data_IF_893420461987
#
_entry.id   IF_893420461987
#
_cell.length_a   1.000
_cell.length_b   1.000
_cell.length_c   1.000
_cell.angle_alpha   90.00
_cell.angle_beta   90.00
_cell.angle_gamma   90.00
#
_symmetry.space_group_name_H-M   'P 1'
#
loop_
_entity.id
_entity.type
_entity.pdbx_description
1 polymer ?
#
# COMPACT_ATOMS: atom_id res chain seq x y z
N UNK A 1 2.15 -23.02 -7.70
CA UNK A 1 1.51 -21.49 -8.41
C UNK A 1 0.10 -22.30 -8.90
N UNK A 2 -0.62 -21.05 -8.71
CA UNK A 2 -2.00 -21.49 -8.38
C UNK A 2 -2.71 -21.03 -10.04
N UNK A 3 -4.04 -21.39 -10.36
CA UNK A 3 -4.72 -20.98 -11.57
C UNK A 3 -5.60 -19.99 -11.39
N UNK A 4 -5.94 -18.83 -11.88
CA UNK A 4 -6.36 -18.26 -11.53
C UNK A 4 -7.99 -17.95 -12.70
N UNK A 5 -9.10 -17.76 -12.74
CA UNK A 5 -9.98 -17.83 -13.95
C UNK A 5 -10.45 -16.63 -13.69
N UNK A 6 -10.13 -15.77 -14.76
CA UNK A 6 -11.12 -14.53 -14.66
C UNK A 6 -12.10 -14.58 -16.08
N UNK A 7 -13.21 -13.53 -15.81
CA UNK A 7 -14.12 -13.28 -17.23
C UNK A 7 -14.00 -12.24 -17.72
N UNK A 8 -13.96 -11.52 -18.61
CA UNK A 8 -13.34 -10.22 -19.53
C UNK A 8 -14.00 -10.05 -20.68
N UNK A 9 -14.51 -8.66 -20.33
CA UNK A 9 -15.36 -8.62 -21.83
C UNK A 9 -14.54 -8.48 -23.02
N UNK A 10 -14.54 -9.15 -24.65
CA UNK A 10 -14.26 -9.33 -25.47
C UNK A 10 -12.85 -7.80 -26.04
N UNK A 11 -13.78 -6.48 -25.79
CA UNK A 11 -13.09 -5.27 -26.09
C UNK A 11 -11.94 -5.23 -25.22
N UNK A 12 -12.32 -5.18 -23.88
CA UNK A 12 -11.11 -5.64 -22.82
C UNK A 12 -9.78 -6.15 -22.81
N UNK A 13 -9.99 -7.82 -23.49
CA UNK A 13 -8.78 -8.71 -23.67
C UNK A 13 -8.29 -7.95 -24.90
N UNK A 14 -8.89 -8.01 -26.01
CA UNK A 14 -8.00 -6.88 -27.07
C UNK A 14 -7.24 -5.97 -26.92
N UNK A 15 -7.69 -4.96 -25.77
CA UNK A 15 -6.66 -3.95 -25.38
C UNK A 15 -5.72 -4.94 -24.79
N UNK A 16 -5.35 -5.83 -23.93
CA UNK A 16 -4.83 -6.19 -22.64
C UNK A 16 -3.62 -6.69 -23.82
N UNK A 17 -4.50 -7.33 -25.24
CA UNK A 17 -3.42 -7.92 -25.81
C UNK A 17 -2.30 -7.17 -26.94
N UNK A 18 -2.98 -5.65 -26.95
CA UNK A 18 -2.12 -4.95 -27.89
C UNK A 18 -1.04 -3.93 -27.07
N UNK A 19 -1.78 -4.33 -25.70
CA UNK A 19 -0.80 -3.72 -24.34
C UNK A 19 0.75 -4.88 -24.16
N UNK A 20 0.26 -5.57 -24.26
CA UNK A 20 1.20 -6.78 -23.72
C UNK A 20 2.36 -7.03 -24.86
N UNK A 21 1.80 -6.55 -26.71
CA UNK A 21 2.36 -6.99 -27.66
C UNK A 21 3.55 -5.95 -27.76
N UNK A 22 3.33 -4.47 -27.16
CA UNK A 22 3.65 -3.46 -27.31
C UNK A 22 5.09 -3.86 -26.32
N UNK A 23 4.78 -4.20 -25.47
CA UNK A 23 6.07 -4.79 -24.34
C UNK A 23 6.73 -6.34 -24.11
N UNK A 24 6.47 -6.67 -25.21
CA UNK A 24 6.81 -8.21 -25.62
C UNK A 24 6.63 -9.19 -24.36
N UNK A 25 5.78 -9.11 -24.38
CA UNK A 25 5.10 -9.77 -23.16
C UNK A 25 3.67 -10.91 -23.47
N UNK A 26 3.77 -12.12 -22.99
CA UNK A 26 2.53 -12.81 -23.17
C UNK A 26 1.36 -11.98 -22.50
N UNK A 27 0.34 -12.41 -22.51
CA UNK A 27 -1.15 -11.91 -22.58
C UNK A 27 -0.97 -11.81 -20.29
N UNK A 28 -0.93 -13.61 -20.16
CA UNK A 28 -0.83 -13.85 -18.91
C UNK A 28 0.18 -13.01 -18.04
N UNK A 29 1.67 -12.96 -18.60
CA UNK A 29 2.73 -11.86 -17.96
C UNK A 29 2.40 -10.55 -17.85
N UNK A 30 1.90 -9.88 -18.65
CA UNK A 30 1.35 -8.66 -18.76
C UNK A 30 0.34 -8.50 -17.68
N UNK A 31 -0.50 -8.93 -17.69
CA UNK A 31 -2.29 -9.49 -16.79
C UNK A 31 -1.48 -9.63 -15.11
N UNK A 32 -0.27 -10.27 -14.93
CA UNK A 32 0.26 -11.01 -13.36
C UNK A 32 1.02 -9.19 -13.38
N UNK A 33 1.62 -8.78 -13.79
CA UNK A 33 2.89 -7.84 -13.68
C UNK A 33 1.49 -6.54 -13.06
N UNK A 34 0.62 -6.01 -13.83
CA UNK A 34 -0.25 -5.09 -13.69
C UNK A 34 -1.10 -5.30 -12.62
N UNK A 35 -1.34 -6.74 -12.34
CA UNK A 35 -2.29 -6.95 -10.87
C UNK A 35 -1.43 -6.66 -9.46
N UNK A 36 -0.04 -7.12 -9.65
CA UNK A 36 0.91 -6.54 -8.88
C UNK A 36 1.34 -5.15 -8.39
N UNK A 37 1.50 -4.72 -9.56
CA UNK A 37 1.62 -3.29 -9.20
C UNK A 37 0.44 -2.16 -9.15
N UNK A 38 -0.87 -2.77 -8.99
CA UNK A 38 -2.23 -2.24 -8.56
C UNK A 38 -2.12 -2.64 -6.93
N UNK A 39 -2.12 -4.04 -6.81
CA UNK A 39 -1.75 -4.62 -5.48
C UNK A 39 -0.76 -3.91 -4.98
N UNK A 40 -0.30 -3.31 -4.64
CA UNK A 40 1.03 -2.94 -4.45
C UNK A 40 0.73 -1.31 -4.19
N UNK A 41 0.70 -0.37 -5.24
CA UNK A 41 -0.29 0.94 -5.00
C UNK A 41 -1.33 0.90 -3.90
N UNK A 42 -2.32 -0.25 -3.88
CA UNK A 42 -3.36 0.00 -2.75
C UNK A 42 -2.87 -0.40 -2.08
N UNK A 43 -1.55 -1.21 -1.57
CA UNK A 43 -1.75 -1.40 0.13
C UNK A 43 -0.53 0.12 0.27
N UNK A 44 0.19 0.88 -0.33
CA UNK A 44 1.30 1.91 -0.23
C UNK A 44 -0.08 2.99 -0.01
N UNK A 45 -1.17 3.54 -0.42
CA UNK A 45 -1.95 4.22 -0.40
C UNK A 45 -2.83 3.57 1.22
N UNK A 46 -2.56 2.80 1.53
CA UNK A 46 -3.15 2.47 3.09
C UNK A 46 -1.79 2.91 4.16
N UNK A 47 -0.93 3.60 3.35
CA UNK A 47 0.15 3.60 4.42
C UNK A 47 0.95 5.48 4.45
N UNK A 48 0.01 5.97 2.96
CA UNK A 48 0.47 7.12 3.19
C UNK A 48 -0.46 8.16 3.24
N UNK A 49 -0.11 8.73 5.00
CA UNK A 49 -0.87 9.75 5.51
C UNK A 49 -0.59 11.17 4.78
N UNK A 50 -1.24 11.87 3.80
CA UNK A 50 -1.26 13.20 3.03
C UNK A 50 -2.10 13.73 3.74
N UNK A 51 -1.17 14.98 4.32
CA UNK A 51 -1.26 16.02 5.05
C UNK A 51 -0.83 17.42 4.21
N UNK A 52 -1.47 18.67 4.73
CA UNK A 52 -1.12 19.96 4.46
C UNK A 52 0.17 20.04 5.04
N UNK A 53 1.25 21.10 4.34
CA UNK A 53 2.22 21.72 4.98
C UNK A 53 2.22 22.10 6.33
N UNK A 54 1.80 22.52 7.36
CA UNK A 54 1.13 23.38 8.59
C UNK A 54 1.46 22.14 9.52
N UNK A 55 0.34 21.37 8.99
CA UNK A 55 0.25 19.59 9.61
C UNK A 55 1.16 19.07 9.59
N UNK A 56 1.89 19.21 8.44
CA UNK A 56 3.31 18.65 8.73
C UNK A 56 4.16 19.27 9.63
N UNK A 57 4.51 20.31 9.42
CA UNK A 57 5.44 20.99 10.72
C UNK A 57 5.10 21.03 11.67
N UNK A 58 3.90 20.82 12.02
CA UNK A 58 3.24 20.12 13.80
C UNK A 58 3.94 19.34 13.91
N UNK A 59 3.54 18.18 13.18
CA UNK A 59 3.81 16.47 13.15
C UNK A 59 5.19 16.63 13.05
N UNK A 60 6.05 16.98 12.30
CA UNK A 60 7.56 17.33 12.90
C UNK A 60 7.73 17.67 14.09
N UNK A 61 7.37 19.07 14.46
CA UNK A 61 7.71 19.74 16.20
C UNK A 61 7.25 18.79 16.97
N UNK A 62 6.37 17.50 17.00
CA UNK A 62 6.09 16.99 17.84
C UNK A 62 6.90 15.65 18.05
N UNK A 63 7.17 15.20 16.91
CA UNK A 63 7.98 14.41 17.08
C UNK A 63 9.63 14.27 17.52
N UNK A 64 9.71 15.59 17.20
CA UNK A 64 11.39 16.12 17.97
C UNK A 64 11.35 16.64 19.37
N UNK A 65 10.02 16.48 19.94
CA UNK A 65 9.61 16.71 21.68
C UNK A 65 10.20 15.39 22.16
N UNK A 66 10.62 15.34 23.37
CA UNK A 66 10.91 14.25 23.82
C UNK A 66 9.50 13.66 24.54
N UNK A 67 8.94 12.34 24.66
CA UNK A 67 7.77 11.99 24.95
C UNK A 67 7.41 11.87 26.46
N UNK A 68 6.88 12.88 26.97
CA UNK A 68 6.50 13.57 28.29
C UNK A 68 4.93 13.16 28.48
N UNK A 69 4.47 13.47 29.67
CA UNK A 69 3.00 13.45 30.50
C UNK A 69 2.40 12.34 30.81
N UNK A 70 1.35 12.24 31.55
CA UNK A 70 0.63 11.44 32.38
C UNK A 70 0.36 10.02 31.39
N UNK A 71 0.02 10.01 29.95
CA UNK A 71 -0.58 9.09 29.31
C UNK A 71 0.73 8.37 28.39
N UNK A 72 2.23 8.95 28.45
CA UNK A 72 3.19 8.12 28.41
C UNK A 72 3.32 7.24 29.13
N UNK A 73 3.56 8.17 30.63
CA UNK A 73 4.01 6.95 31.84
C UNK A 73 2.63 6.11 31.79
N UNK A 74 1.51 6.20 31.59
CA UNK A 74 0.35 5.43 31.56
C UNK A 74 0.78 4.13 30.76
N UNK A 75 0.89 4.75 29.57
CA UNK A 75 1.38 3.75 28.44
C UNK A 75 2.83 2.51 28.71
N UNK A 76 3.42 3.29 29.10
CA UNK A 76 5.34 3.12 29.34
C UNK A 76 4.88 1.91 30.64
N UNK A 77 3.95 2.06 31.84
CA UNK A 77 3.76 1.10 32.79
C UNK A 77 2.52 0.12 32.12
N UNK A 78 1.98 0.04 31.45
CA UNK A 78 1.14 -0.93 30.92
C UNK A 78 1.35 -2.49 30.63
N UNK A 79 1.17 -3.04 31.31
CA UNK A 79 1.62 -4.72 30.90
C UNK A 79 1.67 -4.82 28.95
N UNK A 80 2.63 -5.18 28.71
CA UNK A 80 2.90 -5.82 27.38
C UNK A 80 1.87 -6.78 26.46
N UNK A 81 1.38 -6.92 25.87
CA UNK A 81 0.19 -7.91 25.41
C UNK A 81 0.61 -9.14 24.71
N UNK A 82 1.74 -9.10 24.31
CA UNK A 82 3.03 -9.69 23.95
C UNK A 82 3.81 -10.43 25.14
N UNK A 83 3.93 -10.04 25.60
CA UNK A 83 4.60 -10.48 27.10
C UNK A 83 4.38 -12.01 27.68
N UNK A 84 5.07 -13.46 27.88
CA UNK A 84 4.93 -14.46 28.12
C UNK A 84 3.83 -14.61 29.30
#
# INVERSE_FOLDING_TARGET
MHAVNLRVREDVRGLIDRAAKAQGKTRSDFMIDAARRAAEEALLDQTFVRVDQATYDQFLKALDQPPKGKGFERLMKAKKPWAP
#
